data_IF_086706785335
#
_entry.id   IF_086706785335
#
_cell.length_a   1.000
_cell.length_b   1.000
_cell.length_c   1.000
_cell.angle_alpha   90.00
_cell.angle_beta   90.00
_cell.angle_gamma   90.00
#
_symmetry.space_group_name_H-M   'P 1'
#
loop_
_entity.id
_entity.type
_entity.pdbx_description
1 polymer ?
#
# COMPACT_ATOMS: atom_id res chain seq x y z
N UNK A 1 15.31 29.87 1.00
CA UNK A 1 15.06 28.48 1.20
C UNK A 1 15.18 28.27 -0.51
N UNK A 2 15.49 27.31 -0.82
CA UNK A 2 16.39 26.76 -2.06
C UNK A 2 14.73 25.99 -2.51
N UNK A 3 14.52 26.22 -3.92
CA UNK A 3 12.86 25.68 -4.76
C UNK A 3 12.93 23.71 -4.17
N UNK A 4 13.87 23.24 -4.14
CA UNK A 4 14.00 22.14 -3.59
C UNK A 4 13.37 21.47 -1.98
N UNK A 5 13.57 22.56 -0.95
CA UNK A 5 13.54 22.65 0.20
C UNK A 5 11.82 23.09 0.14
N UNK A 6 11.85 23.71 -0.60
CA UNK A 6 10.11 24.06 -0.98
C UNK A 6 9.38 23.20 -1.20
N UNK A 7 10.00 22.61 -2.30
CA UNK A 7 8.56 21.44 -2.86
C UNK A 7 8.97 20.12 -1.83
N UNK A 8 10.08 19.72 -0.95
CA UNK A 8 9.87 19.03 -0.17
C UNK A 8 9.32 19.21 1.24
N UNK A 9 8.93 20.60 1.61
CA UNK A 9 7.99 20.71 2.62
C UNK A 9 6.07 20.72 1.92
N UNK A 10 6.61 21.24 0.57
CA UNK A 10 5.35 20.50 0.17
C UNK A 10 4.34 19.03 0.13
N UNK A 11 5.24 18.37 -0.45
CA UNK A 11 5.37 17.15 0.09
C UNK A 11 5.13 16.40 0.81
N UNK A 12 5.97 16.79 2.35
CA UNK A 12 5.63 16.09 3.67
C UNK A 12 4.35 16.43 4.05
N UNK A 13 3.30 17.89 3.97
CA UNK A 13 2.48 18.43 5.03
C UNK A 13 1.15 17.45 3.73
N UNK A 14 1.79 17.68 2.46
CA UNK A 14 0.83 16.80 1.38
C UNK A 14 0.78 14.75 1.80
N UNK A 15 1.64 14.10 1.76
CA UNK A 15 1.82 12.89 1.48
C UNK A 15 2.39 11.83 3.26
N UNK A 16 2.50 13.14 4.20
CA UNK A 16 3.04 12.38 5.31
C UNK A 16 1.96 11.96 6.31
N UNK A 17 1.12 12.18 6.24
CA UNK A 17 -0.24 11.58 6.89
C UNK A 17 -0.65 9.85 6.53
N UNK A 18 -1.18 9.90 5.34
CA UNK A 18 -1.56 8.74 4.37
C UNK A 18 -0.05 7.64 4.14
N UNK A 19 1.10 8.10 4.66
CA UNK A 19 2.33 7.58 3.98
C UNK A 19 2.86 6.67 5.25
N UNK A 20 1.90 7.16 6.22
CA UNK A 20 2.27 6.88 8.11
C UNK A 20 1.20 6.15 8.24
N UNK A 21 -0.04 6.05 7.71
CA UNK A 21 -1.07 5.30 7.95
C UNK A 21 -0.73 4.31 7.09
N UNK A 22 -0.65 4.31 5.97
CA UNK A 22 -0.21 2.77 5.06
C UNK A 22 1.13 2.06 5.78
N UNK A 23 2.26 2.98 6.46
CA UNK A 23 3.15 2.04 7.01
C UNK A 23 2.61 1.33 8.62
N UNK A 24 1.88 2.50 9.23
CA UNK A 24 1.40 1.61 10.46
C UNK A 24 0.31 0.22 10.69
N UNK A 25 -0.53 0.46 9.47
CA UNK A 25 -1.41 -0.70 8.51
C UNK A 25 -0.40 -1.51 8.58
N UNK A 26 0.75 -1.66 7.58
CA UNK A 26 1.41 -2.33 6.65
C UNK A 26 2.47 -3.08 7.62
N UNK A 27 2.99 -2.74 9.00
CA UNK A 27 4.03 -3.44 9.54
C UNK A 27 3.17 -3.71 11.08
N UNK A 28 1.78 -3.19 11.65
CA UNK A 28 1.81 -3.07 12.58
C UNK A 28 1.99 -3.12 13.92
N UNK A 29 2.95 -1.95 13.69
CA UNK A 29 4.07 -1.48 15.01
C UNK A 29 4.35 -0.16 14.70
N UNK A 30 3.56 0.66 15.68
CA UNK A 30 3.78 1.85 15.67
C UNK A 30 5.28 2.84 15.71
N UNK A 31 6.52 2.27 16.45
CA UNK A 31 7.97 2.69 16.63
C UNK A 31 8.03 2.01 15.10
N UNK A 32 7.82 1.09 14.33
CA UNK A 32 8.67 0.76 12.94
C UNK A 32 8.00 1.46 12.29
N UNK A 33 6.50 1.99 12.53
CA UNK A 33 5.71 3.00 11.02
C UNK A 33 6.60 4.35 11.30
N UNK A 34 6.71 4.44 12.67
CA UNK A 34 7.26 6.17 13.28
C UNK A 34 8.65 6.19 12.30
N UNK A 35 9.74 4.91 12.31
CA UNK A 35 11.16 4.39 11.76
C UNK A 35 10.81 4.51 10.56
N UNK A 36 9.74 3.88 9.32
CA UNK A 36 9.75 3.71 8.10
C UNK A 36 9.67 5.20 7.73
N UNK A 37 8.50 5.88 7.98
CA UNK A 37 8.19 7.11 7.83
C UNK A 37 9.50 8.04 7.44
N UNK A 38 10.69 8.16 8.51
CA UNK A 38 11.56 9.16 8.84
C UNK A 38 12.36 8.66 7.78
N UNK A 39 12.64 7.40 7.48
CA UNK A 39 13.84 6.58 6.71
C UNK A 39 12.92 7.08 5.20
N UNK A 40 11.55 6.88 4.99
CA UNK A 40 10.73 7.04 3.48
C UNK A 40 11.21 8.79 3.13
N UNK A 41 10.96 9.89 3.98
CA UNK A 41 10.95 10.76 3.99
C UNK A 41 12.98 11.33 3.63
N UNK A 42 13.29 10.69 4.40
CA UNK A 42 15.09 10.90 4.42
C UNK A 42 15.67 10.36 2.61
N UNK A 43 15.25 9.17 1.85
CA UNK A 43 14.95 8.49 1.16
C UNK A 43 14.70 9.67 -0.02
N UNK A 44 13.48 10.12 -0.04
CA UNK A 44 12.77 10.95 -0.70
C UNK A 44 13.52 12.57 -0.84
N UNK A 45 14.30 12.86 -0.15
CA UNK A 45 14.97 14.01 0.22
C UNK A 45 16.27 14.02 -0.50
N UNK A 46 17.33 12.92 -0.37
CA UNK A 46 17.96 12.38 -0.91
C UNK A 46 18.01 11.96 -2.50
N UNK A 47 16.99 12.03 -2.74
CA UNK A 47 16.47 11.96 -4.44
C UNK A 47 15.68 13.08 -5.00
N UNK A 48 15.36 14.20 -3.99
CA UNK A 48 14.74 15.83 -4.37
C UNK A 48 14.57 16.00 -5.76
N UNK A 49 15.75 15.74 -6.48
CA UNK A 49 15.96 16.60 -8.04
C UNK A 49 15.35 15.72 -8.84
N UNK A 50 15.63 14.18 -8.48
CA UNK A 50 14.87 13.61 -9.37
C UNK A 50 12.87 13.13 -8.65
N UNK A 51 12.62 13.64 -7.67
CA UNK A 51 11.38 13.38 -7.38
C UNK A 51 10.92 14.77 -7.53
N UNK A 52 11.30 15.74 -7.89
CA UNK A 52 10.88 17.13 -8.31
C UNK A 52 10.34 17.05 -9.69
N UNK A 53 11.44 16.96 -10.55
CA UNK A 53 11.19 16.24 -11.93
C UNK A 53 10.33 14.96 -12.58
N UNK A 54 9.36 14.21 -11.44
CA UNK A 54 9.18 12.87 -11.97
C UNK A 54 7.76 13.32 -12.01
N UNK A 55 7.17 12.61 -13.06
CA UNK A 55 5.65 12.57 -13.62
C UNK A 55 4.58 12.93 -12.72
N UNK A 56 4.90 11.96 -11.40
CA UNK A 56 4.21 11.40 -10.11
C UNK A 56 5.08 11.38 -9.11
N UNK A 57 5.28 12.67 -8.24
CA UNK A 57 6.14 12.54 -7.27
C UNK A 57 5.23 11.49 -5.81
N UNK A 58 3.68 11.39 -5.72
CA UNK A 58 3.15 10.83 -4.76
C UNK A 58 3.91 9.22 -4.87
N UNK A 59 3.60 8.68 -6.13
CA UNK A 59 3.18 7.32 -6.56
C UNK A 59 5.17 7.13 -6.24
N UNK A 60 6.02 7.70 -6.35
CA UNK A 60 7.52 7.50 -6.08
C UNK A 60 7.48 7.46 -4.61
N UNK A 61 6.80 8.36 -3.60
CA UNK A 61 6.77 8.31 -2.40
C UNK A 61 6.38 6.97 -1.75
N UNK A 62 5.05 6.63 -2.30
CA UNK A 62 4.64 5.60 -1.59
C UNK A 62 5.24 4.57 -1.94
N UNK A 63 5.99 4.57 -3.26
CA UNK A 63 6.71 3.30 -3.86
C UNK A 63 7.88 3.04 -2.90
N UNK A 64 8.81 4.00 -3.07
CA UNK A 64 9.42 4.46 -1.48
C UNK A 64 8.78 3.50 0.25
N UNK A 65 7.95 3.74 0.83
CA UNK A 65 7.59 3.53 1.86
C UNK A 65 7.74 1.84 1.42
N UNK A 66 6.96 1.52 0.64
CA UNK A 66 6.40 0.35 0.44
C UNK A 66 8.05 -0.57 0.22
N UNK A 67 8.96 -0.13 -0.22
CA UNK A 67 10.31 -1.23 -0.17
C UNK A 67 10.91 -1.11 1.28
N UNK A 68 10.58 0.18 1.49
CA UNK A 68 11.14 0.11 3.32
C UNK A 68 10.36 -0.73 4.16
N UNK A 69 9.09 -0.69 3.85
CA UNK A 69 8.11 -1.69 4.98
C UNK A 69 8.82 -3.32 4.60
N UNK A 70 8.92 -3.82 3.19
CA UNK A 70 8.96 -4.94 3.03
C UNK A 70 10.72 -5.44 3.74
N UNK A 71 11.46 -4.48 3.55
CA UNK A 71 12.71 -4.50 4.63
C UNK A 71 12.93 -4.66 5.79
N UNK A 72 11.95 -3.99 6.71
CA UNK A 72 11.31 -4.00 7.92
C UNK A 72 10.94 -5.32 8.12
N UNK A 73 9.89 -5.59 7.51
CA UNK A 73 9.53 -7.10 7.42
C UNK A 73 10.71 -8.42 7.00
N UNK A 74 11.15 -8.03 6.39
CA UNK A 74 12.50 -9.17 6.07
C UNK A 74 13.38 -9.01 7.63
N UNK A 75 14.02 -8.32 8.06
CA UNK A 75 14.66 -8.18 8.83
C UNK A 75 13.69 -8.71 10.59
N UNK A 76 12.41 -8.29 10.75
CA UNK A 76 11.54 -9.06 11.03
C UNK A 76 11.44 -10.59 11.13
N UNK A 77 11.62 -11.10 9.89
CA UNK A 77 11.27 -12.40 9.93
C UNK A 77 12.90 -13.54 10.31
N UNK A 78 13.78 -12.73 9.60
CA UNK A 78 15.16 -12.82 10.07
C UNK A 78 15.45 -13.20 10.98
N UNK A 79 15.18 -11.87 11.95
CA UNK A 79 15.01 -12.29 13.71
C UNK A 79 14.09 -13.27 14.48
N UNK A 80 12.86 -13.31 13.50
CA UNK A 80 11.60 -14.36 14.01
C UNK A 80 12.15 -16.17 13.99
N UNK A 81 12.90 -16.27 12.60
CA UNK A 81 13.81 -17.08 12.36
C UNK A 81 14.94 -17.73 13.04
N UNK A 82 15.63 -17.30 13.57
CA UNK A 82 16.80 -16.75 14.45
C UNK A 82 16.46 -17.27 15.72
N UNK A 83 15.16 -16.46 16.12
CA UNK A 83 14.42 -17.31 17.54
C UNK A 83 13.44 -18.38 17.92
N UNK A 84 13.13 -19.02 16.76
CA UNK A 84 12.41 -19.89 16.93
C UNK A 84 13.23 -21.56 16.19
N UNK A 85 14.68 -21.39 15.46
CA UNK A 85 15.84 -22.24 14.91
C UNK A 85 15.04 -23.35 14.04
N UNK A 86 13.71 -22.50 13.02
CA UNK A 86 13.13 -22.97 12.08
C UNK A 86 14.20 -23.30 10.76
N UNK A 87 14.65 -24.58 10.48
CA UNK A 87 15.65 -24.40 9.07
C UNK A 87 15.27 -23.66 7.59
N UNK A 88 16.13 -23.00 7.62
CA UNK A 88 15.69 -21.98 6.30
C UNK A 88 15.26 -22.71 5.17
N UNK A 89 15.59 -23.84 5.06
CA UNK A 89 14.93 -24.66 3.34
C UNK A 89 13.37 -24.65 3.51
N UNK A 90 12.46 -24.52 4.08
CA UNK A 90 10.89 -25.01 3.67
C UNK A 90 10.79 -23.67 3.06
N UNK A 91 11.05 -22.42 2.74
CA UNK A 91 10.22 -21.40 2.39
C UNK A 91 10.68 -20.43 1.10
N UNK A 92 10.76 -21.02 0.19
CA UNK A 92 11.41 -20.24 -1.44
C UNK A 92 9.77 -19.07 -1.34
N UNK A 93 10.87 -17.74 -1.17
CA UNK A 93 9.86 -16.46 -1.67
C UNK A 93 10.33 -16.11 -2.82
N UNK A 94 9.82 -15.97 -3.98
CA UNK A 94 9.69 -15.78 -5.10
C UNK A 94 10.12 -14.96 -4.73
N UNK A 95 11.36 -14.20 -5.26
CA UNK A 95 11.25 -12.70 -6.15
C UNK A 95 10.75 -12.77 -7.50
N UNK A 96 9.61 -11.98 -7.47
CA UNK A 96 9.19 -11.75 -8.23
C UNK A 96 9.81 -10.63 -9.14
N UNK A 97 10.71 -10.17 -9.33
CA UNK A 97 11.13 -9.09 -10.19
C UNK A 97 9.97 -8.91 -11.18
N UNK A 98 8.69 -7.66 -11.09
CA UNK A 98 7.26 -7.46 -11.51
C UNK A 98 8.14 -6.02 -11.72
N UNK A 99 9.21 -5.47 -12.50
CA UNK A 99 8.93 -4.58 -13.82
C UNK A 99 8.31 -2.94 -13.35
N UNK A 100 9.79 -2.53 -13.36
CA UNK A 100 9.11 -0.39 -13.35
C UNK A 100 9.07 0.11 -14.44
N UNK A 101 7.84 -0.86 -15.25
CA UNK A 101 7.41 -0.12 -16.66
C UNK A 101 5.86 -0.24 -16.11
N UNK A 102 5.15 0.94 -15.77
CA UNK A 102 3.75 1.72 -16.08
C UNK A 102 3.95 3.48 -15.75
N UNK A 103 4.46 3.88 -16.16
CA UNK A 103 3.57 4.74 -16.40
C UNK A 103 2.85 5.54 -16.84
N UNK A 104 1.83 6.50 -16.58
CA UNK A 104 0.89 6.99 -17.51
C UNK A 104 0.32 8.22 -16.79
N UNK A 105 0.46 9.54 -16.98
CA UNK A 105 -0.77 10.55 -17.36
C UNK A 105 -1.64 11.03 -16.32
N UNK A 106 -0.66 12.30 -15.75
CA UNK A 106 -1.16 13.77 -15.52
C UNK A 106 -2.83 14.39 -15.59
N UNK A 107 -3.89 13.21 -16.61
CA UNK A 107 -4.72 13.68 -17.09
C UNK A 107 -5.83 12.68 -16.32
N UNK A 108 -5.42 11.84 -15.79
CA UNK A 108 -6.43 10.82 -15.13
C UNK A 108 -6.45 11.42 -13.62
N UNK A 109 -8.43 11.73 -13.70
CA UNK A 109 -9.29 12.02 -12.69
C UNK A 109 -9.02 10.49 -11.47
N UNK A 110 -7.86 10.42 -10.78
CA UNK A 110 -7.94 8.87 -10.63
C UNK A 110 -9.05 8.87 -9.27
N UNK A 111 -9.64 9.61 -8.91
CA UNK A 111 -11.06 9.64 -7.90
C UNK A 111 -12.54 9.28 -8.64
N UNK A 112 -12.37 9.11 -9.79
CA UNK A 112 -13.09 8.79 -10.94
C UNK A 112 -13.35 7.57 -10.99
N UNK A 113 -12.29 6.42 -11.41
CA UNK A 113 -11.71 5.43 -11.49
C UNK A 113 -11.97 4.68 -10.26
N UNK A 114 -11.09 5.04 -9.06
CA UNK A 114 -11.62 4.69 -7.88
C UNK A 114 -13.10 4.23 -7.70
N UNK A 115 -13.83 5.53 -7.91
CA UNK A 115 -15.89 5.62 -7.59
C UNK A 115 -16.10 4.44 -8.38
N UNK A 116 -15.68 4.11 -9.68
CA UNK A 116 -16.28 3.34 -10.65
C UNK A 116 -15.66 1.81 -10.45
N UNK A 117 -14.77 1.38 -9.56
CA UNK A 117 -14.23 0.35 -8.73
C UNK A 117 -15.09 0.06 -7.87
N UNK A 118 -15.38 0.99 -6.95
CA UNK A 118 -16.26 0.88 -5.57
C UNK A 118 -17.57 0.71 -5.78
N UNK A 119 -17.90 1.09 -6.91
CA UNK A 119 -19.66 0.87 -7.01
C UNK A 119 -19.95 -0.22 -8.13
N UNK A 120 -18.76 -1.02 -8.82
CA UNK A 120 -19.14 -2.39 -8.95
C UNK A 120 -18.28 -3.41 -8.44
N UNK A 121 -18.44 -2.84 -7.20
CA UNK A 121 -18.63 -4.18 -5.74
C UNK A 121 -20.02 -4.29 -5.63
N UNK A 122 -20.39 -5.58 -5.21
CA UNK A 122 -21.15 -6.01 -4.80
C UNK A 122 -21.50 -5.28 -3.18
N UNK A 123 -22.94 -4.75 -2.56
CA UNK A 123 -22.95 -4.40 -1.38
C UNK A 123 -22.14 -5.23 0.00
N UNK A 124 -22.13 -6.43 -0.31
CA UNK A 124 -21.30 -6.67 0.61
C UNK A 124 -19.91 -7.05 0.50
N UNK A 125 -19.33 -6.79 -0.98
CA UNK A 125 -17.88 -6.83 -1.29
C UNK A 125 -17.33 -5.05 -0.39
N UNK A 126 -18.00 -4.07 -0.57
CA UNK A 126 -18.36 -2.94 -0.63
C UNK A 126 -18.22 -2.46 1.23
N UNK A 127 -19.06 -3.22 1.70
CA UNK A 127 -19.08 -3.07 3.31
C UNK A 127 -17.87 -3.95 3.86
N UNK A 128 -17.54 -4.60 3.39
CA UNK A 128 -15.80 -5.18 3.82
C UNK A 128 -14.91 -4.39 3.32
N UNK A 129 -15.03 -3.67 2.22
CA UNK A 129 -14.13 -2.84 1.80
C UNK A 129 -14.14 -1.58 2.63
N UNK A 130 -15.05 -0.55 3.18
CA UNK A 130 -14.94 0.18 4.05
C UNK A 130 -14.83 -0.07 5.29
N UNK A 131 -15.23 -0.99 6.08
CA UNK A 131 -15.15 -1.65 7.55
C UNK A 131 -13.21 -1.97 7.89
N UNK A 132 -12.69 -2.42 6.67
CA UNK A 132 -11.34 -2.70 6.37
C UNK A 132 -10.44 -1.88 6.09
N UNK A 133 -11.18 -1.13 4.93
CA UNK A 133 -9.30 0.38 4.35
C UNK A 133 -10.05 1.30 4.82
N UNK A 134 -11.66 1.82 5.19
CA UNK A 134 -11.79 3.25 5.50
C UNK A 134 -12.22 3.22 7.04
N UNK A 135 -12.85 2.15 7.81
CA UNK A 135 -12.95 2.32 9.47
C UNK A 135 -11.93 1.92 10.29
N UNK A 136 -11.08 1.20 9.28
CA UNK A 136 -9.65 0.59 10.21
C UNK A 136 -9.89 -0.74 10.93
N UNK A 137 -11.15 -1.24 10.69
CA UNK A 137 -11.21 -2.22 11.79
C UNK A 137 -10.52 -3.60 11.36
N UNK A 138 -9.75 -4.96 12.40
CA UNK A 138 -9.37 -5.83 12.44
C UNK A 138 -10.50 -6.48 11.93
N UNK A 139 -10.04 -7.85 11.25
CA UNK A 139 -10.96 -9.36 10.91
C UNK A 139 -11.56 -9.95 11.74
N UNK A 140 -11.28 -9.79 13.30
CA UNK A 140 -11.83 -10.15 14.28
C UNK A 140 -12.78 -9.02 14.65
N UNK A 141 -12.63 -8.04 14.45
CA UNK A 141 -13.92 -6.97 15.03
C UNK A 141 -15.18 -7.07 13.71
N UNK A 142 -14.16 -7.34 12.19
CA UNK A 142 -15.38 -7.40 11.35
C UNK A 142 -16.03 -9.06 11.20
N UNK A 143 -15.31 -9.56 11.60
CA UNK A 143 -16.34 -11.28 11.59
C UNK A 143 -16.97 -11.10 12.84
N UNK A 144 -16.83 -10.46 13.92
CA UNK A 144 -17.57 -10.45 15.01
C UNK A 144 -18.42 -9.37 15.07
N UNK A 145 -18.61 -8.46 13.93
CA UNK A 145 -19.86 -7.08 13.71
C UNK A 145 -20.76 -8.11 12.41
N UNK A 146 -20.41 -8.72 11.81
CA UNK A 146 -21.04 -9.62 10.79
C UNK A 146 -21.81 -10.88 11.49
N UNK A 147 -21.44 -11.38 12.67
CA UNK A 147 -21.73 -12.86 12.94
C UNK A 147 -21.37 -13.60 11.95
N UNK A 148 -20.15 -13.77 11.11
CA UNK A 148 -19.17 -14.42 10.62
C UNK A 148 -17.72 -15.28 11.32
N UNK A 149 -17.58 -16.22 10.69
CA UNK A 149 -16.14 -16.65 11.56
C UNK A 149 -14.75 -16.44 10.96
N UNK A 150 -14.14 -16.10 11.02
CA UNK A 150 -12.49 -15.68 10.93
C UNK A 150 -12.39 -16.26 9.55
N UNK A 151 -12.26 -17.54 9.22
CA UNK A 151 -11.70 -18.76 8.68
C UNK A 151 -12.59 -17.88 7.39
N UNK A 152 -13.77 -18.06 7.34
CA UNK A 152 -14.97 -17.48 6.37
C UNK A 152 -14.84 -15.63 5.69
N UNK A 153 -14.56 -14.62 6.56
CA UNK A 153 -14.31 -13.89 6.48
C UNK A 153 -12.91 -13.93 6.04
N UNK A 154 -11.98 -13.76 6.14
CA UNK A 154 -10.82 -14.54 5.24
C UNK A 154 -10.81 -14.55 3.61
N UNK A 155 -11.37 -15.70 3.76
CA UNK A 155 -11.80 -16.18 2.60
C UNK A 155 -12.39 -15.41 1.07
N UNK A 156 -13.33 -14.53 1.86
CA UNK A 156 -13.92 -13.45 1.54
C UNK A 156 -13.12 -12.11 1.30
N UNK A 157 -12.35 -11.70 2.13
CA UNK A 157 -11.52 -10.96 1.72
C UNK A 157 -10.26 -10.75 0.75
N UNK A 158 -9.99 -12.26 0.62
CA UNK A 158 -9.08 -12.73 -0.52
C UNK A 158 -9.39 -12.61 -1.87
N UNK A 159 -11.15 -13.09 -2.02
CA UNK A 159 -11.69 -12.72 -3.02
C UNK A 159 -12.15 -11.40 -3.35
N UNK A 160 -12.51 -10.45 -2.57
CA UNK A 160 -12.52 -9.26 -2.61
C UNK A 160 -11.17 -8.38 -3.28
N UNK A 161 -9.90 -8.86 -2.92
CA UNK A 161 -8.32 -8.37 -3.15
C UNK A 161 -8.53 -8.93 -4.76
N UNK A 162 -9.07 -9.79 -5.31
CA UNK A 162 -8.70 -10.66 -5.93
C UNK A 162 -9.82 -10.37 -7.10
N UNK A 163 -10.85 -9.38 -7.22
CA UNK A 163 -11.74 -8.82 -7.32
C UNK A 163 -11.58 -7.18 -8.22
N UNK A 164 -11.11 -6.91 -6.71
CA UNK A 164 -10.61 -5.32 -6.72
C UNK A 164 -9.42 -5.26 -7.95
N UNK A 165 -8.31 -6.23 -8.09
CA UNK A 165 -7.47 -6.42 -8.77
C UNK A 165 -7.61 -6.16 -10.17
N UNK A 166 -9.19 -7.36 -10.68
CA UNK A 166 -9.37 -7.67 -12.19
C UNK A 166 -10.06 -6.08 -12.27
N UNK A 167 -11.15 -5.88 -11.62
CA UNK A 167 -11.70 -4.31 -11.94
C UNK A 167 -10.76 -3.32 -11.87
N UNK A 168 -9.54 -2.88 -11.25
CA UNK A 168 -8.81 -2.24 -11.29
C UNK A 168 -7.93 -2.58 -13.04
N UNK A 169 -7.48 -3.44 -13.21
CA UNK A 169 -6.92 -4.07 -14.77
C UNK A 169 -8.01 -3.68 -15.77
N UNK A 170 -9.16 -4.14 -15.50
CA UNK A 170 -10.36 -4.29 -16.47
C UNK A 170 -10.77 -2.88 -16.52
N UNK A 171 -10.46 -1.29 -16.00
CA UNK A 171 -10.89 -0.51 -15.63
C UNK A 171 -9.80 0.32 -16.14
N UNK A 172 -8.24 0.27 -16.11
CA UNK A 172 -7.09 0.61 -16.82
C UNK A 172 -7.22 0.15 -17.96
N UNK A 173 -7.74 -0.85 -18.49
CA UNK A 173 -7.55 -1.42 -19.52
C UNK A 173 -8.70 -0.28 -20.87
N UNK A 174 -9.81 0.00 -20.18
CA UNK A 174 -11.14 0.60 -20.49
C UNK A 174 -10.56 1.90 -21.10
N UNK A 175 -9.58 2.35 -19.55
CA UNK A 175 -9.56 4.10 -19.42
C UNK A 175 -8.19 4.56 -20.14
N UNK A 176 -6.86 3.16 -20.43
CA UNK A 176 -5.71 3.71 -20.74
C UNK A 176 -5.19 2.92 -22.52
N UNK A 177 -5.78 2.05 -22.88
CA UNK A 177 -5.57 1.34 -23.74
C UNK A 177 -6.47 1.65 -24.81
N UNK A 178 -6.95 2.83 -25.28
CA UNK A 178 -7.92 3.13 -26.12
C UNK A 178 -6.62 3.98 -26.86
#
# INVERSE_FOLDING_TARGET
MNKYDSFFTEICEKYYKDVFKYLAFTLKNEDRANDAIQDTFIVIYKNIKKVYNHENPGGFIFKTAQNIAKNYKKELYKRLIKEINIDDSIIEIKNSNLDIERAMDSKINEYEYITDIIDSLSNEDKELYNMYYIEHKSMKEIGNSLGIEYTALRMRYVRLRKKIKKLVKDTAEKYFVT
#
